data_IF_363779889852
#
_entry.id   IF_363779889852
#
_cell.length_a   1.000
_cell.length_b   1.000
_cell.length_c   1.000
_cell.angle_alpha   90.00
_cell.angle_beta   90.00
_cell.angle_gamma   90.00
#
_symmetry.space_group_name_H-M   'P 1'
#
loop_
_entity.id
_entity.type
_entity.pdbx_description
1 polymer ?
#
# COMPACT_ATOMS: atom_id res chain seq x y z
N UNK A 1 5.88 9.85 -24.57
CA UNK A 1 4.88 10.54 -23.50
C UNK A 1 4.37 9.76 -22.28
N UNK A 2 3.08 8.91 -22.84
CA UNK A 2 2.60 7.77 -22.16
C UNK A 2 2.77 6.56 -21.26
N UNK A 3 4.16 6.30 -21.59
CA UNK A 3 4.90 5.77 -20.55
C UNK A 3 5.25 6.48 -19.37
N UNK A 4 5.97 7.74 -18.97
CA UNK A 4 6.15 8.72 -17.81
C UNK A 4 4.50 8.87 -17.19
N UNK A 5 3.19 9.07 -18.06
CA UNK A 5 1.73 9.24 -16.91
C UNK A 5 1.29 8.19 -16.56
N UNK A 6 1.72 6.78 -17.04
CA UNK A 6 1.40 6.26 -16.26
C UNK A 6 2.19 5.13 -15.33
N UNK A 7 3.89 5.65 -15.00
CA UNK A 7 4.78 5.64 -14.04
C UNK A 7 3.90 6.47 -13.02
N UNK A 8 3.42 7.75 -13.02
CA UNK A 8 3.18 8.80 -12.24
C UNK A 8 2.03 7.95 -11.55
N UNK A 9 1.01 8.06 -12.47
CA UNK A 9 -0.14 7.33 -11.88
C UNK A 9 -0.08 6.63 -10.72
N UNK A 10 0.40 4.67 -11.32
CA UNK A 10 0.96 3.74 -10.54
C UNK A 10 1.58 4.41 -9.61
N UNK A 11 2.46 5.43 -8.95
CA UNK A 11 3.07 5.83 -7.80
C UNK A 11 1.80 6.70 -7.36
N UNK A 12 1.34 7.47 -7.70
CA UNK A 12 0.14 8.09 -7.08
C UNK A 12 -0.65 7.10 -6.52
N UNK A 13 -1.44 5.95 -7.07
CA UNK A 13 -2.12 5.17 -6.18
C UNK A 13 -1.28 4.65 -5.26
N UNK A 14 -0.08 4.19 -5.24
CA UNK A 14 1.00 3.73 -3.85
C UNK A 14 1.09 5.08 -2.89
N UNK A 15 1.23 6.34 -3.20
CA UNK A 15 1.66 6.57 -2.10
C UNK A 15 0.77 7.62 -1.53
N UNK A 16 -0.26 7.43 -1.98
CA UNK A 16 -1.48 7.61 -1.71
C UNK A 16 -1.86 6.86 -0.51
N UNK A 17 -2.17 5.45 -0.66
CA UNK A 17 -2.61 4.26 -0.24
C UNK A 17 -1.23 4.04 0.79
N UNK A 18 0.00 4.06 0.58
CA UNK A 18 0.72 4.71 1.59
C UNK A 18 0.63 4.94 2.86
N UNK A 19 0.50 6.94 2.36
CA UNK A 19 0.22 7.45 3.70
C UNK A 19 -1.08 7.53 4.68
N UNK A 20 -1.99 6.61 3.57
CA UNK A 20 -3.39 5.87 5.05
C UNK A 20 -2.80 4.75 5.84
N UNK A 21 -1.77 3.76 5.08
CA UNK A 21 -1.28 2.79 6.01
C UNK A 21 -0.56 3.38 7.22
N UNK A 22 0.86 3.94 6.25
CA UNK A 22 1.40 4.73 7.46
C UNK A 22 0.66 5.24 9.32
N UNK A 23 0.01 6.01 8.46
CA UNK A 23 -1.18 6.86 9.42
C UNK A 23 -2.05 5.69 10.15
N UNK A 24 -2.26 4.69 9.83
CA UNK A 24 -3.10 3.68 10.61
C UNK A 24 -2.55 3.19 11.91
N UNK A 25 -1.05 2.85 11.28
CA UNK A 25 -0.13 2.28 11.94
C UNK A 25 -0.09 2.78 13.03
N UNK A 26 0.90 3.86 12.80
CA UNK A 26 1.04 5.26 13.84
C UNK A 26 0.25 5.52 14.90
N UNK A 27 -1.56 5.40 14.33
CA UNK A 27 -2.40 5.41 14.96
C UNK A 27 -3.03 4.82 16.06
N UNK A 28 -2.53 3.54 15.54
CA UNK A 28 -2.60 2.17 16.61
C UNK A 28 -1.36 2.21 17.78
N UNK A 29 -0.45 2.56 17.74
CA UNK A 29 0.95 2.33 18.44
C UNK A 29 0.52 3.99 18.99
N UNK A 30 0.09 5.48 18.61
CA UNK A 30 -0.44 6.21 19.25
C UNK A 30 -1.42 5.25 20.39
N UNK A 31 -2.32 5.03 20.42
CA UNK A 31 -3.54 4.44 21.14
C UNK A 31 -3.14 3.19 22.09
N UNK A 32 -2.43 2.99 21.82
CA UNK A 32 -1.77 1.35 22.71
C UNK A 32 -1.18 2.18 23.69
N UNK A 33 0.10 3.55 23.40
CA UNK A 33 0.91 4.41 24.33
C UNK A 33 -0.07 4.74 24.87
N UNK A 34 -1.07 5.22 24.87
CA UNK A 34 -1.92 5.85 25.99
C UNK A 34 -2.33 4.77 26.99
N UNK A 35 -2.63 3.65 26.54
CA UNK A 35 -3.28 2.41 27.48
C UNK A 35 -1.89 1.70 28.34
N UNK A 36 -0.90 1.62 27.64
CA UNK A 36 0.17 1.17 28.45
C UNK A 36 1.55 1.96 27.63
N UNK A 37 2.62 2.68 28.50
CA UNK A 37 3.75 3.19 28.39
C UNK A 37 5.01 2.33 28.49
N UNK A 38 5.00 1.24 29.08
CA UNK A 38 5.75 0.21 29.91
C UNK A 38 6.56 -0.41 28.70
N UNK A 39 5.53 -0.22 27.37
CA UNK A 39 5.96 -1.21 25.94
C UNK A 39 6.61 -0.12 24.65
N UNK A 40 6.82 0.76 25.37
CA UNK A 40 6.77 1.43 24.44
C UNK A 40 7.78 1.68 23.40
N UNK A 41 9.20 1.30 23.94
CA UNK A 41 10.52 0.96 22.96
C UNK A 41 10.09 -0.52 22.12
N UNK A 42 9.53 -1.79 22.60
CA UNK A 42 9.10 -2.98 21.89
C UNK A 42 8.28 -2.34 20.62
N UNK A 43 7.03 -1.73 20.90
CA UNK A 43 6.13 -1.46 19.88
C UNK A 43 6.79 0.08 19.08
N UNK A 44 7.61 0.40 19.40
CA UNK A 44 8.26 1.18 18.40
C UNK A 44 8.91 0.81 17.47
N UNK A 45 9.91 -0.56 18.22
CA UNK A 45 10.58 -1.31 17.48
C UNK A 45 10.13 -1.94 16.52
N UNK A 46 9.05 -2.12 16.99
CA UNK A 46 8.17 -3.53 15.79
C UNK A 46 7.78 -2.60 14.75
N UNK A 47 7.14 -1.58 14.94
CA UNK A 47 6.76 -0.59 14.21
C UNK A 47 7.98 -0.42 12.88
N UNK A 48 9.11 0.50 13.28
CA UNK A 48 10.36 0.77 13.05
C UNK A 48 10.58 -0.65 11.69
N UNK A 49 11.20 -1.31 12.79
CA UNK A 49 12.40 -2.01 11.94
C UNK A 49 11.52 -3.73 11.68
N UNK A 50 10.58 -4.11 12.09
CA UNK A 50 9.76 -5.30 11.41
C UNK A 50 8.83 -5.27 10.41
N UNK A 51 7.51 -4.16 10.50
CA UNK A 51 6.42 -3.93 9.94
C UNK A 51 7.01 -3.00 8.41
N UNK A 52 8.05 -1.83 9.05
CA UNK A 52 8.39 -0.68 8.09
C UNK A 52 9.42 -1.21 7.65
N UNK A 53 10.25 -2.15 7.93
CA UNK A 53 11.96 -2.71 7.80
C UNK A 53 13.45 -1.03 7.22
N UNK A 54 12.87 -0.28 8.78
CA UNK A 54 13.38 0.66 8.70
C UNK A 54 14.55 0.03 10.07
N UNK A 55 15.87 0.10 9.95
CA UNK A 55 16.70 -0.55 10.60
C UNK A 55 16.90 0.75 11.94
N UNK A 56 16.52 0.46 13.11
CA UNK A 56 16.40 1.34 14.38
C UNK A 56 17.89 0.55 14.99
N UNK A 57 18.67 1.51 14.92
CA UNK A 57 20.30 1.15 15.95
C UNK A 57 19.71 1.60 17.30
N UNK A 58 19.78 1.23 18.56
CA UNK A 58 19.56 1.74 19.69
C UNK A 58 18.17 1.33 20.36
N UNK A 59 17.59 2.15 21.50
CA UNK A 59 16.15 2.02 21.91
C UNK A 59 15.65 3.44 20.99
N UNK A 60 14.50 3.03 20.59
CA UNK A 60 13.66 4.03 19.56
C UNK A 60 12.28 4.03 20.72
N UNK A 61 11.84 5.51 20.47
CA UNK A 61 10.51 5.63 20.76
C UNK A 61 9.91 6.22 19.96
N UNK A 62 8.33 6.54 20.46
CA UNK A 62 7.19 7.13 19.50
C UNK A 62 7.76 8.35 18.87
N UNK A 63 8.63 9.26 19.56
CA UNK A 63 9.15 10.62 18.56
C UNK A 63 10.16 9.92 17.73
N UNK A 64 10.72 9.17 17.88
CA UNK A 64 11.89 8.45 16.69
C UNK A 64 11.30 7.69 15.75
N UNK A 65 9.46 7.27 15.79
CA UNK A 65 8.69 6.99 14.50
C UNK A 65 8.14 8.12 14.21
N UNK A 66 7.26 9.00 15.15
CA UNK A 66 6.96 10.27 14.60
C UNK A 66 7.92 11.08 12.89
N UNK A 67 9.44 11.30 13.82
CA UNK A 67 10.35 11.72 13.18
C UNK A 67 10.40 10.79 11.38
N UNK A 68 10.62 9.59 11.47
CA UNK A 68 10.84 8.62 10.39
C UNK A 68 10.02 8.28 9.37
N UNK A 69 8.43 7.79 10.24
CA UNK A 69 7.08 7.62 9.53
C UNK A 69 6.11 8.92 9.40
N UNK A 70 6.30 9.83 10.01
CA UNK A 70 5.32 11.02 9.90
C UNK A 70 5.68 11.88 8.95
N UNK A 71 6.66 12.72 9.83
CA UNK A 71 7.43 14.08 9.40
C UNK A 71 8.33 14.03 8.08
N UNK A 72 9.12 13.20 7.93
CA UNK A 72 10.20 12.82 7.52
C UNK A 72 9.59 13.37 5.55
N UNK A 73 10.30 14.03 4.99
CA UNK A 73 9.84 14.48 3.89
C UNK A 73 10.75 13.78 2.72
N UNK A 74 11.91 13.24 2.52
CA UNK A 74 12.42 12.48 2.01
C UNK A 74 12.47 11.51 2.19
N UNK A 75 12.02 10.63 2.89
CA UNK A 75 11.34 9.02 3.14
C UNK A 75 9.94 8.84 2.32
N UNK A 76 9.91 8.52 1.09
CA UNK A 76 8.48 8.40 0.47
C UNK A 76 7.99 7.43 1.35
N UNK A 77 8.45 6.84 2.43
CA UNK A 77 7.54 5.30 3.42
C UNK A 77 6.79 6.19 4.37
N UNK A 78 7.41 7.74 4.56
CA UNK A 78 6.56 8.63 5.79
C UNK A 78 5.64 9.57 5.32
N UNK A 79 4.57 9.88 6.16
CA UNK A 79 3.55 10.30 5.61
C UNK A 79 3.60 11.53 4.55
N UNK A 80 4.47 12.52 5.19
CA UNK A 80 5.27 13.71 4.58
C UNK A 80 5.50 13.31 3.07
N UNK A 81 6.53 12.81 3.27
CA UNK A 81 7.67 12.17 2.22
C UNK A 81 6.41 11.18 0.78
N UNK A 82 5.38 10.55 1.35
CA UNK A 82 4.17 10.08 0.34
C UNK A 82 3.47 10.94 -0.24
N UNK A 83 3.13 11.62 0.24
CA UNK A 83 2.24 12.74 0.26
C UNK A 83 2.93 13.92 -1.03
N UNK A 84 3.36 14.03 -0.79
CA UNK A 84 5.05 15.12 -1.23
C UNK A 84 5.19 14.38 -2.58
N UNK A 85 5.44 13.28 -2.58
CA UNK A 85 5.86 11.91 -3.81
C UNK A 85 4.66 12.20 -4.74
N UNK A 86 3.13 11.95 -3.66
CA UNK A 86 2.15 11.66 -4.76
C UNK A 86 1.62 12.97 -5.35
N UNK A 87 2.11 14.30 -4.59
CA UNK A 87 1.92 15.87 -5.60
C UNK A 87 2.76 15.98 -6.48
N UNK A 88 4.16 15.57 -6.47
CA UNK A 88 4.75 15.46 -7.90
C UNK A 88 5.04 14.97 -8.93
N UNK A 89 4.26 13.61 -8.80
CA UNK A 89 3.71 12.61 -9.49
C UNK A 89 2.49 13.06 -10.17
N UNK A 90 1.76 13.71 -9.78
CA UNK A 90 0.32 14.26 -10.20
C UNK A 90 0.30 15.67 -10.45
N UNK A 91 1.46 16.53 -10.60
CA UNK A 91 2.28 17.07 -11.62
C UNK A 91 2.60 17.17 -12.46
N UNK A 92 3.12 15.67 -12.60
CA UNK A 92 3.68 15.08 -13.74
C UNK A 92 3.06 14.63 -15.05
N UNK A 93 1.89 14.43 -14.54
CA UNK A 93 0.85 13.39 -14.83
C UNK A 93 -0.66 14.53 -15.14
N UNK A 94 -0.55 16.54 -15.19
CA UNK A 94 -1.71 17.23 -14.99
C UNK A 94 -2.53 16.92 -15.80
N UNK A 95 -1.87 17.15 -17.12
CA UNK A 95 -3.15 17.04 -18.46
C UNK A 95 -4.07 15.68 -18.19
N UNK A 96 -3.28 14.37 -17.68
CA UNK A 96 -4.72 13.57 -17.55
C UNK A 96 -5.37 13.03 -16.35
N UNK A 97 -4.99 13.88 -14.82
CA UNK A 97 -5.56 14.41 -13.99
C UNK A 97 -6.64 15.27 -14.37
N UNK A 98 -7.96 14.38 -14.13
CA UNK A 98 -8.98 15.88 -13.62
C UNK A 98 -8.45 16.84 -12.86
N UNK A 99 -9.07 18.38 -13.07
CA UNK A 99 -8.58 19.11 -12.24
C UNK A 99 -9.05 19.15 -10.63
N UNK A 100 -10.12 18.19 -10.47
CA UNK A 100 -10.96 18.05 -9.45
C UNK A 100 -9.81 17.10 -8.21
N UNK A 101 -8.96 15.99 -8.77
CA UNK A 101 -8.15 15.06 -8.60
C UNK A 101 -6.83 15.98 -8.53
N UNK A 102 -6.35 17.09 -9.43
CA UNK A 102 -5.17 17.67 -8.72
C UNK A 102 -5.06 18.43 -8.16
N UNK A 103 -6.67 19.01 -7.58
CA UNK A 103 -6.42 19.91 -6.39
C UNK A 103 -6.54 19.23 -5.39
N UNK A 104 -6.61 18.02 -5.35
CA UNK A 104 -7.00 17.34 -3.68
C UNK A 104 -5.94 17.19 -3.09
N UNK A 105 -5.03 16.70 -4.39
CA UNK A 105 -4.10 15.92 -4.25
C UNK A 105 -2.94 17.32 -3.52
N UNK A 106 -2.98 18.32 -4.16
CA UNK A 106 -2.30 19.76 -3.75
C UNK A 106 -2.65 20.66 -3.31
N UNK A 107 -4.25 20.35 -2.65
CA UNK A 107 -4.17 20.70 -1.20
C UNK A 107 -4.12 19.85 0.02
N UNK A 108 -4.09 18.82 -0.09
CA UNK A 108 -3.97 17.66 1.07
C UNK A 108 -2.42 17.95 0.99
N UNK A 109 -1.00 18.19 0.20
CA UNK A 109 -0.17 18.69 0.88
C UNK A 109 0.50 20.15 1.00
N UNK A 110 -0.09 21.13 0.52
CA UNK A 110 -0.24 22.22 1.64
C UNK A 110 -0.79 22.52 2.70
N UNK A 111 -1.95 21.69 2.72
CA UNK A 111 -2.23 21.91 4.24
C UNK A 111 -1.97 20.81 5.30
N UNK A 112 -1.22 20.19 4.69
CA UNK A 112 -0.14 19.78 5.85
C UNK A 112 0.92 20.18 6.21
N UNK A 113 1.28 20.55 5.40
CA UNK A 113 2.70 21.58 5.92
C UNK A 113 2.29 22.79 6.80
N UNK A 114 0.80 23.59 6.76
CA UNK A 114 0.46 23.98 8.09
C UNK A 114 -0.04 23.22 9.45
N UNK A 115 0.14 21.93 9.38
CA UNK A 115 -0.57 21.32 10.63
C UNK A 115 0.69 21.30 11.62
N UNK A 116 2.15 21.51 11.67
CA UNK A 116 2.67 21.75 12.49
C UNK A 116 4.21 20.66 12.42
N UNK A 117 5.25 20.24 12.99
CA UNK A 117 6.14 19.19 13.22
C UNK A 117 6.43 18.65 14.57
N UNK A 118 5.82 19.17 15.40
CA UNK A 118 6.57 19.16 16.83
C UNK A 118 6.46 18.23 17.40
N UNK A 119 4.79 17.62 17.90
CA UNK A 119 4.39 16.06 18.23
C UNK A 119 3.30 15.61 17.17
N UNK A 120 3.53 13.88 16.80
CA UNK A 120 2.71 13.29 16.20
C UNK A 120 1.51 13.37 16.93
N UNK A 121 0.05 14.31 16.19
CA UNK A 121 -1.14 14.08 16.87
C UNK A 121 -1.92 13.45 16.26
N UNK A 122 -3.15 12.66 16.96
CA UNK A 122 -4.96 12.70 15.73
C UNK A 122 -5.08 13.41 14.84
N UNK A 123 -4.62 14.46 14.63
CA UNK A 123 -4.80 15.62 13.47
C UNK A 123 -4.15 15.25 12.85
N UNK A 124 -2.87 14.64 12.93
CA UNK A 124 -2.04 14.53 11.53
C UNK A 124 -2.26 13.07 11.11
N UNK A 125 -2.97 12.00 12.07
CA UNK A 125 -3.34 10.89 11.27
C UNK A 125 -4.90 10.84 10.88
N UNK A 126 -5.48 11.25 11.01
CA UNK A 126 -6.68 11.44 10.95
C UNK A 126 -6.82 12.35 9.64
N UNK A 127 -5.85 13.39 9.80
CA UNK A 127 -5.96 13.95 8.21
C UNK A 127 -5.42 13.04 7.03
N UNK A 128 -4.20 12.48 7.07
CA UNK A 128 -3.92 11.66 6.14
C UNK A 128 -5.14 10.64 5.57
N UNK A 129 -5.45 10.17 6.62
CA UNK A 129 -6.63 8.71 6.32
C UNK A 129 -7.69 9.62 5.74
N UNK A 130 -8.23 10.75 5.90
CA UNK A 130 -9.41 11.45 5.24
C UNK A 130 -8.53 12.01 3.76
N UNK A 131 -7.73 12.32 3.55
CA UNK A 131 -6.95 13.11 2.44
C UNK A 131 -7.23 11.86 1.62
N UNK A 132 -6.54 10.41 2.26
CA UNK A 132 -6.50 9.46 1.21
C UNK A 132 -7.80 8.86 0.68
N UNK A 133 -9.17 8.70 1.51
CA UNK A 133 -10.11 8.16 1.15
C UNK A 133 -10.87 9.50 0.22
N UNK A 134 -10.50 10.46 0.94
CA UNK A 134 -11.15 11.59 -0.24
C UNK A 134 -10.59 11.74 -1.90
N UNK A 135 -9.31 11.28 -1.99
CA UNK A 135 -8.65 11.24 -3.25
C UNK A 135 -9.12 10.00 -3.96
N UNK A 136 -9.09 8.92 -3.16
CA UNK A 136 -9.70 7.92 -4.19
C UNK A 136 -11.45 7.67 -4.95
N UNK A 137 -12.00 8.87 -3.73
CA UNK A 137 -13.26 8.86 -3.94
C UNK A 137 -13.47 10.22 -5.10
N UNK A 138 -12.81 11.08 -5.35
CA UNK A 138 -12.30 12.17 -6.38
C UNK A 138 -11.84 11.00 -7.78
N UNK A 139 -11.01 10.39 -7.41
CA UNK A 139 -10.42 9.43 -8.70
C UNK A 139 -11.40 8.12 -9.15
N UNK A 140 -12.27 8.30 -8.52
CA UNK A 140 -13.30 6.97 -8.36
C UNK A 140 -14.36 7.66 -9.74
N UNK A 141 -14.88 9.05 -9.22
CA UNK A 141 -15.82 9.84 -10.04
C UNK A 141 -15.80 10.42 -10.60
N UNK A 142 -14.38 10.89 -10.88
CA UNK A 142 -14.45 12.23 -12.22
C UNK A 142 -12.78 11.40 -13.23
N UNK A 143 -12.19 10.66 -12.95
CA UNK A 143 -11.35 9.90 -14.10
C UNK A 143 -12.03 8.88 -14.63
N UNK A 144 -11.84 8.61 -16.24
CA UNK A 144 -11.98 7.87 -17.21
C UNK A 144 -11.78 6.56 -16.60
N UNK A 145 -12.00 5.22 -16.19
CA UNK A 145 -12.15 4.45 -16.25
C UNK A 145 -10.85 3.46 -17.81
N UNK A 146 -9.82 4.50 -17.87
CA UNK A 146 -9.07 4.19 -19.04
C UNK A 146 -7.43 3.57 -18.58
N UNK A 147 -6.73 3.43 -19.32
CA UNK A 147 -5.25 2.96 -18.71
C UNK A 147 -5.11 3.96 -17.95
N UNK A 148 -4.78 5.05 -17.42
CA UNK A 148 -4.35 5.72 -16.39
C UNK A 148 -5.11 5.45 -15.49
N UNK A 149 -6.46 5.43 -15.45
CA UNK A 149 -7.20 4.99 -14.36
C UNK A 149 -6.41 3.57 -13.48
N UNK A 150 -6.11 2.64 -14.38
CA UNK A 150 -5.66 1.29 -14.22
C UNK A 150 -4.68 1.21 -14.01
N UNK A 151 -3.60 1.91 -13.88
CA UNK A 151 -2.55 2.06 -13.85
C UNK A 151 -2.57 2.43 -12.29
N UNK A 152 -3.33 3.91 -11.74
CA UNK A 152 -3.75 3.78 -10.86
C UNK A 152 -4.01 3.42 -9.80
N UNK A 153 -5.01 2.47 -9.56
CA UNK A 153 -5.47 1.48 -9.02
C UNK A 153 -4.78 0.32 -8.79
N UNK A 154 -3.91 -0.12 -10.09
CA UNK A 154 -2.90 -1.27 -9.67
C UNK A 154 -1.99 -1.06 -8.55
N UNK A 155 -1.14 0.25 -8.78
CA UNK A 155 -0.67 0.48 -7.79
C UNK A 155 -0.91 1.16 -6.52
N UNK A 156 -2.26 0.98 -6.05
CA UNK A 156 -3.13 1.46 -4.80
C UNK A 156 -2.88 -0.19 -4.38
N UNK A 157 -3.36 -1.12 -5.12
CA UNK A 157 -3.90 -2.90 -4.66
C UNK A 157 -2.60 -3.10 -4.28
N UNK A 158 -1.49 -3.06 -4.87
CA UNK A 158 -0.34 -3.81 -4.88
C UNK A 158 0.55 -2.98 -3.32
N UNK A 159 0.50 -1.68 -3.08
CA UNK A 159 0.78 -1.07 -1.90
C UNK A 159 -0.34 -1.67 -0.73
N UNK A 160 -1.53 -2.02 -0.47
CA UNK A 160 -2.62 -2.93 0.10
C UNK A 160 -1.73 -4.03 0.30
N UNK A 161 -1.75 -4.58 -0.32
CA UNK A 161 -1.24 -5.99 -0.66
C UNK A 161 0.12 -6.20 0.37
N UNK A 162 1.18 -5.40 0.08
CA UNK A 162 2.52 -5.95 0.39
C UNK A 162 2.47 -4.64 1.58
N UNK A 163 1.43 -3.83 2.09
CA UNK A 163 1.73 -3.62 3.61
C UNK A 163 0.12 -4.51 4.74
N UNK A 164 -0.65 -5.32 4.10
CA UNK A 164 -1.28 -5.73 4.98
C UNK A 164 0.03 -7.28 5.08
N UNK A 165 0.31 -7.69 3.91
CA UNK A 165 1.60 -8.61 4.20
C UNK A 165 2.82 -8.56 5.07
N UNK A 166 3.12 -7.49 5.71
CA UNK A 166 3.94 -6.88 6.53
C UNK A 166 3.36 -7.12 8.03
N UNK A 167 2.11 -5.96 7.68
CA UNK A 167 1.58 -6.57 9.89
C UNK A 167 0.79 -7.52 9.83
N UNK A 168 0.59 -8.70 8.71
CA UNK A 168 0.03 -9.93 9.17
C UNK A 168 1.64 -10.82 9.43
N UNK A 169 2.53 -10.81 8.63
CA UNK A 169 3.60 -11.41 9.11
C UNK A 169 3.99 -11.35 10.78
N UNK A 170 3.70 -9.92 10.77
CA UNK A 170 3.73 -9.94 12.76
C UNK A 170 3.14 -10.43 13.39
N UNK A 171 2.25 -10.99 13.09
CA UNK A 171 0.78 -11.43 14.06
C UNK A 171 1.14 -12.34 14.71
N UNK A 172 0.97 -12.61 16.12
CA UNK A 172 1.10 -13.55 16.83
C UNK A 172 2.30 -13.86 16.85
N UNK A 173 3.76 -13.42 16.68
CA UNK A 173 4.96 -13.76 16.71
C UNK A 173 5.47 -13.87 18.15
N UNK A 174 6.06 -14.74 19.07
CA UNK A 174 6.94 -14.39 20.09
C UNK A 174 7.44 -13.53 20.42
N UNK A 175 7.23 -12.48 21.19
CA UNK A 175 8.61 -11.64 21.65
C UNK A 175 9.45 -10.04 20.88
N UNK A 176 8.29 -10.21 19.61
CA UNK A 176 8.85 -9.18 18.42
C UNK A 176 7.66 -9.13 17.46
N UNK A 177 6.12 -9.38 17.72
CA UNK A 177 4.94 -9.65 17.00
C UNK A 177 4.21 -8.94 17.66
N UNK A 178 2.98 -8.06 17.05
CA UNK A 178 2.01 -7.55 17.20
C UNK A 178 0.69 -8.40 17.48
N UNK A 179 0.20 -8.32 18.96
CA UNK A 179 -1.34 -8.69 19.20
C UNK A 179 -1.93 -8.29 17.32
N UNK A 180 -3.06 -9.58 17.30
CA UNK A 180 -3.59 -9.95 16.43
C UNK A 180 -5.08 -8.52 16.02
N UNK A 181 -5.38 -8.08 17.71
CA UNK A 181 -6.42 -6.78 17.37
C UNK A 181 -5.91 -5.45 16.93
N UNK A 182 -3.98 -5.19 17.29
CA UNK A 182 -3.21 -4.63 16.57
C UNK A 182 -3.40 -4.88 14.91
N UNK A 183 -3.08 -5.82 14.65
CA UNK A 183 -3.00 -6.25 13.00
C UNK A 183 -3.97 -5.61 12.24
N UNK A 184 -5.71 -6.32 13.20
CA UNK A 184 -6.67 -5.94 12.04
C UNK A 184 -6.94 -4.60 12.34
N UNK A 185 -6.62 -3.41 13.55
CA UNK A 185 -7.01 -2.15 14.00
C UNK A 185 -5.57 -1.44 12.95
N UNK A 186 -4.57 -1.57 12.88
CA UNK A 186 -4.02 -0.97 11.89
C UNK A 186 -4.37 -1.91 10.45
N UNK A 187 -4.70 -2.78 9.59
CA UNK A 187 -5.47 -2.79 8.41
C UNK A 187 -6.83 -1.88 8.36
N UNK A 188 -7.47 -1.71 9.40
CA UNK A 188 -8.75 -0.86 9.27
C UNK A 188 -10.04 -2.40 9.42
N UNK A 189 -9.53 -3.22 9.76
CA UNK A 189 -10.39 -4.35 9.45
C UNK A 189 -11.10 -5.16 10.90
N UNK A 190 -10.87 -4.36 11.94
CA UNK A 190 -11.18 -4.90 13.51
C UNK A 190 -13.12 -5.14 13.07
N UNK A 191 -13.94 -3.91 12.83
CA UNK A 191 -15.36 -3.98 12.12
C UNK A 191 -15.84 -4.52 11.45
N UNK A 192 -14.67 -4.84 10.28
CA UNK A 192 -15.32 -5.58 9.18
C UNK A 192 -14.97 -7.44 9.55
N UNK A 193 -14.07 -7.72 10.43
CA UNK A 193 -13.86 -9.18 11.05
C UNK A 193 -14.81 -9.24 11.79
N UNK A 194 -15.06 -8.35 12.82
CA UNK A 194 -16.24 -8.79 13.50
C UNK A 194 -17.66 -8.99 12.94
N UNK A 195 -17.68 -8.35 11.79
CA UNK A 195 -18.99 -8.49 11.34
C UNK A 195 -19.08 -9.81 10.69
N UNK A 196 -18.09 -10.09 10.38
CA UNK A 196 -18.20 -11.49 9.49
C UNK A 196 -17.74 -12.78 10.77
N UNK A 197 -17.03 -12.25 11.31
CA UNK A 197 -17.18 -13.84 12.62
C UNK A 197 -17.83 -13.83 13.04
N UNK A 198 -19.13 -13.09 13.42
CA UNK A 198 -19.88 -13.32 14.34
C UNK A 198 -19.66 -13.22 16.01
N UNK A 199 -18.56 -12.89 16.29
CA UNK A 199 -17.87 -12.30 17.46
C UNK A 199 -17.23 -13.17 17.86
N UNK A 200 -16.62 -14.23 17.32
CA UNK A 200 -15.74 -15.56 17.84
C UNK A 200 -14.27 -14.51 17.32
N UNK A 201 -13.49 -14.77 18.11
CA UNK A 201 -12.58 -14.15 18.16
C UNK A 201 -11.40 -15.24 18.49
N UNK A 202 -10.70 -15.56 17.14
CA UNK A 202 -9.27 -16.31 16.98
C UNK A 202 -7.96 -15.80 16.62
N UNK A 203 -6.95 -16.10 16.69
CA UNK A 203 -5.88 -15.07 15.90
C UNK A 203 -6.26 -15.88 14.55
N UNK A 204 -6.34 -16.87 14.82
CA UNK A 204 -5.98 -18.22 13.51
C UNK A 204 -7.29 -17.09 12.32
N UNK A 205 -8.35 -17.04 12.66
CA UNK A 205 -9.67 -16.14 11.87
C UNK A 205 -9.40 -14.85 11.47
N UNK A 206 -8.28 -14.33 12.58
CA UNK A 206 -7.71 -12.72 12.49
C UNK A 206 -6.96 -13.08 11.07
N UNK A 207 -5.57 -13.76 11.03
CA UNK A 207 -4.89 -14.28 10.20
C UNK A 207 -6.01 -14.74 8.72
N UNK A 208 -6.41 -15.54 8.77
CA UNK A 208 -7.43 -15.81 7.79
C UNK A 208 -8.22 -15.06 7.34
N UNK A 209 -8.44 -13.96 8.01
CA UNK A 209 -9.22 -12.79 7.21
C UNK A 209 -8.85 -12.07 6.62
N UNK A 210 -7.54 -11.78 7.47
CA UNK A 210 -6.78 -11.05 6.48
C UNK A 210 -6.32 -11.06 5.49
N UNK A 211 -5.54 -12.20 5.30
CA UNK A 211 -5.20 -13.32 4.48
C UNK A 211 -6.14 -13.11 3.12
N UNK A 212 -7.02 -14.26 3.33
CA UNK A 212 -7.98 -15.22 2.29
C UNK A 212 -8.96 -14.71 1.90
N UNK A 213 -9.29 -13.33 2.89
CA UNK A 213 -11.06 -13.07 3.34
C UNK A 213 -11.41 -12.27 1.05
N UNK A 214 -12.20 -12.46 0.54
CA UNK A 214 -12.31 -12.17 -0.61
C UNK A 214 -13.19 -11.12 -1.06
N UNK A 215 -13.99 -10.18 0.09
CA UNK A 215 -14.79 -9.11 0.32
C UNK A 215 -13.71 -8.09 0.58
N UNK A 216 -13.15 -8.12 1.41
CA UNK A 216 -12.53 -7.38 2.55
C UNK A 216 -11.42 -6.68 1.78
N UNK A 217 -11.35 -4.98 0.95
CA UNK A 217 -10.28 -4.58 0.28
C UNK A 217 -9.10 -4.36 0.46
N UNK A 218 -8.46 -4.57 2.03
CA UNK A 218 -7.29 -4.75 2.17
C UNK A 218 -6.42 -6.09 2.64
N UNK A 219 -7.56 -7.18 2.50
CA UNK A 219 -7.28 -8.59 2.65
C UNK A 219 -6.08 -8.99 1.45
N UNK A 220 -5.23 -9.39 1.41
CA UNK A 220 -4.24 -9.87 0.66
C UNK A 220 -4.41 -10.48 -0.43
N UNK A 221 -5.51 -11.63 -0.37
CA UNK A 221 -5.81 -12.04 -1.50
C UNK A 221 -6.63 -10.81 -2.40
N UNK A 222 -7.92 -10.15 -2.49
CA UNK A 222 -8.31 -9.49 -2.48
C UNK A 222 -7.62 -8.11 -3.30
N UNK A 223 -6.71 -7.47 -2.63
CA UNK A 223 -6.06 -6.87 -3.18
C UNK A 223 -5.05 -7.31 -4.48
N UNK A 224 -4.45 -8.50 -4.09
CA UNK A 224 -3.70 -9.49 -5.47
C UNK A 224 -4.86 -9.53 -6.84
N UNK A 225 -6.11 -10.27 -6.18
CA UNK A 225 -6.91 -9.87 -7.49
C UNK A 225 -7.20 -9.26 -8.17
N UNK A 226 -7.77 -8.19 -7.58
CA UNK A 226 -7.52 -6.42 -7.65
C UNK A 226 -6.42 -6.55 -8.79
N UNK A 227 -5.17 -6.48 -8.06
CA UNK A 227 -4.30 -6.43 -9.05
C UNK A 227 -4.00 -6.83 -10.32
N UNK A 228 -4.28 -8.49 -10.07
CA UNK A 228 -4.26 -9.17 -11.76
C UNK A 228 -5.30 -8.69 -12.52
N UNK A 229 -6.56 -8.52 -12.31
CA UNK A 229 -7.61 -7.82 -13.02
C UNK A 229 -7.26 -6.54 -13.50
N UNK A 230 -6.24 -5.54 -13.31
CA UNK A 230 -6.25 -4.25 -13.69
C UNK A 230 -5.03 -4.29 -14.55
N UNK A 231 -3.82 -5.21 -14.58
CA UNK A 231 -3.44 -5.98 -15.19
C UNK A 231 -3.67 -6.43 -16.52
N UNK A 232 -4.87 -7.63 -16.43
CA UNK A 232 -5.38 -8.10 -17.98
C UNK A 232 -6.17 -7.06 -18.33
N UNK A 233 -6.43 -6.12 -17.85
CA UNK A 233 -6.96 -4.89 -18.53
C UNK A 233 -6.50 -4.32 -19.43
N UNK A 234 -5.36 -3.98 -19.15
CA UNK A 234 -4.28 -3.28 -19.42
C UNK A 234 -3.23 -4.00 -20.11
N UNK A 235 -3.38 -4.72 -20.35
CA UNK A 235 -2.78 -6.02 -21.75
C UNK A 235 -3.71 -6.98 -21.85
N UNK A 236 -4.92 -7.10 -22.42
CA UNK A 236 -5.89 -7.86 -22.84
C UNK A 236 -5.81 -9.10 -23.43
N UNK A 237 -4.07 -8.97 -23.90
CA UNK A 237 -3.96 -9.74 -25.22
C UNK A 237 -4.06 -11.38 -23.91
N UNK A 238 -4.58 -12.39 -24.86
CA UNK A 238 -4.89 -13.48 -24.81
C UNK A 238 -3.55 -14.59 -25.39
N UNK A 239 -2.56 -14.80 -24.66
CA UNK A 239 -1.65 -16.16 -24.98
C UNK A 239 -1.97 -17.39 -25.37
N UNK A 240 -1.82 -17.85 -26.72
CA UNK A 240 -2.28 -18.98 -27.03
C UNK A 240 -1.28 -20.22 -25.81
N UNK A 241 -0.36 -19.71 -25.35
CA UNK A 241 0.44 -20.74 -24.59
C UNK A 241 0.80 -19.80 -23.43
N UNK A 242 0.86 -20.15 -22.03
CA UNK A 242 1.04 -19.67 -20.86
C UNK A 242 0.39 -18.14 -20.74
N UNK A 243 1.40 -17.26 -19.75
CA UNK A 243 1.13 -15.91 -19.45
C UNK A 243 2.31 -15.01 -19.82
N UNK A 244 2.29 -14.66 -20.67
CA UNK A 244 3.40 -13.93 -21.09
C UNK A 244 3.84 -12.25 -20.59
N UNK A 245 2.35 -11.70 -20.19
CA UNK A 245 2.80 -10.68 -18.78
C UNK A 245 3.29 -11.11 -17.61
N UNK A 246 4.61 -10.71 -17.42
CA UNK A 246 5.63 -11.50 -15.88
C UNK A 246 4.87 -10.86 -15.03
N UNK A 247 4.03 -9.58 -14.56
CA UNK A 247 3.71 -9.09 -13.52
C UNK A 247 2.49 -10.36 -13.31
N UNK A 248 1.46 -10.37 -14.30
CA UNK A 248 0.48 -11.17 -14.04
C UNK A 248 0.65 -12.68 -13.68
N UNK A 249 1.65 -13.12 -14.12
CA UNK A 249 2.35 -14.33 -13.81
C UNK A 249 2.72 -14.72 -12.41
N UNK A 250 3.47 -13.42 -12.25
CA UNK A 250 4.17 -13.29 -10.37
C UNK A 250 2.92 -13.16 -9.55
N UNK A 251 2.03 -12.46 -9.97
CA UNK A 251 0.70 -12.52 -8.98
C UNK A 251 0.15 -13.73 -8.90
N UNK A 252 0.09 -14.15 -10.35
CA UNK A 252 -1.14 -15.11 -10.71
C UNK A 252 -0.87 -16.63 -9.23
N UNK A 253 0.33 -16.28 -9.42
CA UNK A 253 1.27 -18.20 -8.81
C UNK A 253 0.91 -17.91 -7.10
N UNK A 254 1.08 -16.61 -6.67
CA UNK A 254 0.70 -16.49 -5.12
C UNK A 254 -0.30 -16.14 -5.12
N UNK A 255 -0.77 -15.49 -5.83
CA UNK A 255 -2.65 -15.52 -5.52
C UNK A 255 -2.98 -16.78 -5.48
N UNK A 256 -3.36 -17.72 -6.73
CA UNK A 256 -3.74 -19.13 -6.79
C UNK A 256 -3.25 -20.18 -5.57
N UNK A 257 -2.15 -20.07 -5.12
CA UNK A 257 -1.33 -20.73 -4.15
C UNK A 257 -2.16 -20.24 -2.60
N UNK A 258 -2.31 -19.01 -2.72
CA UNK A 258 -3.43 -18.55 -1.62
C UNK A 258 -4.81 -19.41 -1.50
N UNK A 259 -5.44 -19.40 -2.67
CA UNK A 259 -6.80 -20.03 -3.24
C UNK A 259 -6.77 -21.46 -2.90
N UNK A 260 -6.02 -22.47 -3.16
CA UNK A 260 -6.13 -23.58 -3.41
C UNK A 260 -5.69 -24.48 -1.88
N UNK A 261 -4.62 -23.36 -1.21
CA UNK A 261 -4.21 -24.37 -0.41
C UNK A 261 -4.88 -24.68 1.11
N UNK A 262 -4.48 -25.59 1.27
CA UNK A 262 -5.45 -25.40 2.66
C UNK A 262 -5.33 -24.35 3.62
N UNK A 263 -6.18 -23.85 4.11
CA UNK A 263 -6.25 -23.04 5.61
C UNK A 263 -5.40 -22.58 6.36
N UNK A 264 -4.76 -24.24 7.12
CA UNK A 264 -4.58 -24.64 7.64
C UNK A 264 -2.95 -24.32 7.59
N UNK A 265 -2.11 -24.54 6.35
CA UNK A 265 -1.30 -24.94 6.04
C UNK A 265 -0.70 -23.80 5.72
N UNK A 266 -1.71 -22.56 5.03
CA UNK A 266 -1.44 -21.07 4.70
C UNK A 266 -1.29 -20.41 6.26
N UNK A 267 -1.91 -20.80 7.50
CA UNK A 267 -1.95 -20.27 8.53
C UNK A 267 -0.01 -20.82 9.37
N UNK A 268 0.07 -21.95 9.50
CA UNK A 268 1.45 -22.40 9.47
C UNK A 268 2.39 -22.12 8.94
N UNK A 269 2.26 -21.79 8.24
CA UNK A 269 3.55 -20.85 7.37
C UNK A 269 3.84 -19.45 7.24
N UNK A 270 2.78 -18.82 7.99
CA UNK A 270 2.13 -17.41 7.53
C UNK A 270 3.03 -16.15 7.68
N UNK A 271 4.30 -16.15 8.39
CA UNK A 271 5.52 -15.17 7.95
C UNK A 271 6.06 -15.42 6.24
N UNK A 272 6.32 -16.82 6.15
CA UNK A 272 7.05 -17.06 4.76
C UNK A 272 6.59 -16.97 3.85
N UNK A 273 4.85 -17.37 3.65
CA UNK A 273 3.70 -16.95 3.26
C UNK A 273 3.73 -15.37 2.63
N UNK A 274 3.67 -14.38 3.74
CA UNK A 274 3.73 -12.81 3.90
C UNK A 274 4.92 -12.54 2.98
N UNK A 275 5.82 -13.64 2.88
CA UNK A 275 7.52 -12.66 2.52
C UNK A 275 7.43 -13.13 0.83
N UNK A 276 6.42 -14.39 0.35
CA UNK A 276 6.23 -14.66 -0.53
C UNK A 276 5.07 -13.55 -1.05
N UNK A 277 4.98 -13.12 -0.69
CA UNK A 277 3.07 -12.41 -2.00
C UNK A 277 4.32 -10.65 -1.55
N UNK A 278 5.14 -10.40 -0.56
CA UNK A 278 5.93 -9.42 -0.73
C UNK A 278 6.90 -9.06 -1.46
N UNK A 279 7.75 -10.27 -1.55
CA UNK A 279 8.37 -10.78 -3.33
C UNK A 279 7.58 -10.96 -4.29
N UNK A 280 6.54 -11.58 -4.64
CA UNK A 280 5.66 -11.21 -5.63
C UNK A 280 5.13 -9.55 -5.89
N UNK A 281 4.71 -8.73 -5.01
CA UNK A 281 4.38 -7.53 -5.56
C UNK A 281 5.35 -6.70 -6.06
N UNK A 282 6.37 -7.04 -5.29
CA UNK A 282 7.81 -6.13 -5.70
C UNK A 282 8.34 -6.72 -7.42
N UNK A 283 8.05 -7.60 -7.31
CA UNK A 283 8.81 -8.28 -8.56
C UNK A 283 7.44 -7.79 -9.24
N UNK A 284 6.37 -7.78 -9.35
CA UNK A 284 5.14 -7.34 -10.15
C UNK A 284 5.29 -5.69 -10.78
N UNK A 285 6.18 -4.86 -9.11
CA UNK A 285 5.83 -3.92 -9.52
C UNK A 285 7.22 -3.42 -10.77
N UNK A 286 8.13 -4.52 -10.48
CA UNK A 286 9.42 -4.32 -11.77
C UNK A 286 8.82 -4.62 -13.18
N UNK A 287 7.99 -5.62 -12.69
CA UNK A 287 7.83 -6.02 -14.57
C UNK A 287 7.23 -5.00 -15.23
N UNK A 288 6.07 -4.35 -14.35
CA UNK A 288 4.78 -3.53 -14.62
C UNK A 288 6.11 -2.11 -14.79
N UNK A 289 6.97 -1.63 -14.20
CA UNK A 289 7.90 -0.80 -14.89
C UNK A 289 8.70 -1.43 -15.78
N UNK A 290 9.46 -2.43 -15.86
CA UNK A 290 9.82 -2.18 -17.14
C UNK A 290 9.23 -2.61 -18.77
N UNK A 291 7.75 -3.06 -18.16
CA UNK A 291 7.25 -3.09 -19.69
C UNK A 291 6.81 -1.47 -20.17
N UNK A 292 6.08 -0.90 -19.05
CA UNK A 292 4.93 0.36 -19.33
C UNK A 292 6.27 1.50 -18.99
N UNK A 293 7.14 1.89 -17.51
CA UNK A 293 7.83 2.86 -17.58
C UNK A 293 8.66 3.59 -18.66
N UNK A 294 9.33 2.39 -19.26
CA UNK A 294 10.54 2.55 -20.30
C UNK A 294 10.27 3.60 -21.52
N UNK A 295 10.84 4.74 -21.75
CA UNK A 295 10.68 5.28 -22.39
C UNK A 295 10.99 4.95 -23.43
N UNK A 296 10.32 4.20 -24.91
CA UNK A 296 10.30 3.62 -26.29
C UNK A 296 11.43 5.21 -26.88
N UNK A 297 12.48 4.28 -28.21
CA UNK A 297 13.03 5.49 -28.18
C UNK A 297 12.14 6.67 -29.58
N UNK A 298 12.55 7.76 -28.90
CA UNK A 298 11.62 8.50 -30.21
C UNK A 298 12.14 8.29 -31.34
N UNK A 299 10.88 8.19 -32.74
CA UNK A 299 11.00 8.16 -33.69
C UNK A 299 12.47 9.19 -33.97
N UNK A 300 13.26 8.91 -34.75
CA UNK A 300 13.91 9.38 -35.49
C UNK A 300 13.65 9.98 -36.49
N UNK A 301 12.96 10.80 -36.72
CA UNK A 301 12.56 11.59 -37.94
C UNK A 301 13.96 11.43 -39.03
N UNK A 302 13.76 10.65 -40.06
CA UNK A 302 14.77 10.96 -40.97
C UNK A 302 14.42 12.32 -41.72
N UNK A 303 15.76 13.84 -41.48
CA UNK A 303 15.23 14.19 -42.02
C UNK A 303 15.34 14.17 -44.01
N UNK A 304 14.56 14.64 -44.84
CA UNK A 304 14.63 14.55 -45.93
C UNK A 304 15.85 14.88 -46.55
N UNK A 305 16.76 14.30 -47.11
CA UNK A 305 17.97 14.43 -47.36
C UNK A 305 17.62 14.79 -49.28
N UNK A 306 17.18 15.74 -49.85
CA UNK A 306 17.23 16.38 -50.84
C UNK A 306 16.51 15.91 -52.33
#
# INVERSE_FOLDING_TARGET
>A
MLSRIAESLFWIGRYIERADGTARIVDVLRLQLLEDLAQEGEAAHTVLSVIMGMPSDGAVGFTDVGDRLVFDRQNPSAIAGALLAARENARRARETLSTELWEAINTTWHRWQGLGRQDVTSRHLSWARERAALISGIADSTMSHDDAWHFLVLGRNLERADMTARLVATGGRPGSGAPWSVVLSSCGAQQAFMRSQRGLHSDDRAAAFLVLDREFPRSVFYAMTKAEQHLATLDPHADRIGVSDEARRQLGRVRTSLEFRATSEVLAELPEQMLRVQQSVNGAAQAVASRYFQAGPLPTWTEELV
#
